data_IF_085700801993
#
_entry.id   IF_085700801993
#
_cell.length_a   1.000
_cell.length_b   1.000
_cell.length_c   1.000
_cell.angle_alpha   90.00
_cell.angle_beta   90.00
_cell.angle_gamma   90.00
#
_symmetry.space_group_name_H-M   'P 1'
#
loop_
_entity.id
_entity.type
_entity.pdbx_description
1 polymer ?
#
# COMPACT_ATOMS: atom_id res chain seq x y z
N UNK A 1 -16.26 -0.21 -5.13
CA UNK A 1 -15.69 0.11 -6.35
C UNK A 1 -14.14 0.76 -5.85
N UNK A 2 -13.39 0.01 -6.65
CA UNK A 2 -12.28 -0.04 -6.54
C UNK A 2 -11.50 1.64 -6.91
N UNK A 3 -10.33 1.63 -6.29
CA UNK A 3 -10.32 3.27 -6.74
C UNK A 3 -8.42 3.13 -7.08
N UNK A 4 -8.29 3.30 -8.30
CA UNK A 4 -6.89 2.84 -8.45
C UNK A 4 -6.24 4.25 -8.38
N UNK A 5 -6.86 5.29 -8.72
CA UNK A 5 -5.79 6.81 -8.40
C UNK A 5 -5.82 7.05 -7.44
N UNK A 6 -6.05 6.57 -6.39
CA UNK A 6 -5.93 7.12 -5.02
C UNK A 6 -3.88 7.51 -4.93
N UNK A 7 -3.61 8.54 -4.56
CA UNK A 7 -1.82 9.04 -4.55
C UNK A 7 -1.39 8.13 -3.84
N UNK A 8 -1.64 8.10 -2.66
CA UNK A 8 -0.76 6.98 -1.97
C UNK A 8 -0.06 5.53 -2.24
N UNK A 9 -1.59 4.69 -3.27
CA UNK A 9 -1.50 3.65 -4.52
C UNK A 9 -0.36 4.05 -5.55
N UNK A 10 -0.56 5.21 -6.22
CA UNK A 10 0.67 5.71 -7.31
C UNK A 10 1.81 5.78 -7.10
N UNK A 11 1.78 6.45 -5.66
CA UNK A 11 3.25 6.33 -5.32
C UNK A 11 4.11 5.05 -4.45
N UNK A 12 3.58 4.22 -3.67
CA UNK A 12 3.67 2.98 -3.66
C UNK A 12 3.70 2.13 -5.12
N UNK A 13 2.76 2.04 -5.94
CA UNK A 13 3.53 1.42 -7.52
C UNK A 13 4.85 1.73 -7.81
N UNK A 14 4.84 2.65 -8.24
CA UNK A 14 5.84 3.91 -8.33
C UNK A 14 7.34 3.40 -7.36
N UNK A 15 7.26 3.17 -6.28
CA UNK A 15 8.68 2.75 -5.49
C UNK A 15 8.94 1.73 -5.39
N UNK A 16 7.96 0.47 -5.85
CA UNK A 16 8.30 -0.22 -6.21
C UNK A 16 8.75 -0.77 -7.95
N UNK A 17 8.51 0.42 -8.67
CA UNK A 17 9.07 0.47 -10.05
C UNK A 17 8.36 0.29 -10.90
N UNK A 18 6.96 0.18 -10.50
CA UNK A 18 5.58 -0.43 -11.50
C UNK A 18 5.80 1.18 -12.19
N UNK A 19 5.28 1.04 -13.70
CA UNK A 19 4.55 2.10 -13.96
C UNK A 19 2.79 2.15 -14.29
N UNK A 20 2.60 1.42 -14.14
CA UNK A 20 1.04 1.17 -14.12
C UNK A 20 0.49 0.46 -12.55
N UNK A 21 -0.89 1.00 -11.63
CA UNK A 21 -1.25 0.75 -10.75
C UNK A 21 -2.37 -1.08 -11.09
N UNK A 22 -2.35 -0.93 -11.62
CA UNK A 22 -3.14 -2.66 -12.79
C UNK A 22 -2.04 -3.68 -11.67
N UNK A 23 -0.37 -3.40 -12.79
CA UNK A 23 0.23 -4.35 -12.93
C UNK A 23 1.04 -4.27 -11.26
N UNK A 24 1.21 -3.65 -10.77
CA UNK A 24 1.85 -3.49 -9.03
C UNK A 24 -0.04 -4.79 -8.67
N UNK A 25 -0.89 -4.75 -8.37
CA UNK A 25 -1.98 -4.97 -7.77
C UNK A 25 -2.27 -6.18 -8.27
N UNK A 26 -1.85 -6.95 -9.56
CA UNK A 26 -1.72 -8.49 -9.90
C UNK A 26 -0.42 -9.48 -9.49
N UNK A 27 0.73 -8.66 -9.72
CA UNK A 27 1.45 -9.38 -9.16
C UNK A 27 1.74 -10.08 -7.62
N UNK A 28 0.92 -9.00 -7.22
CA UNK A 28 1.21 -8.87 -5.61
C UNK A 28 -0.16 -9.36 -4.86
N UNK A 29 -1.02 -9.80 -6.12
CA UNK A 29 -2.30 -10.67 -5.62
C UNK A 29 -2.85 -11.46 -4.78
N UNK A 30 -1.85 -12.67 -4.94
CA UNK A 30 -1.88 -13.99 -4.09
C UNK A 30 -0.43 -13.62 -3.16
N UNK A 31 -0.22 -12.78 -2.89
CA UNK A 31 1.52 -12.77 -2.08
C UNK A 31 0.71 -12.69 -0.60
N UNK A 32 1.92 -13.52 0.16
CA UNK A 32 1.60 -13.64 2.00
C UNK A 32 2.08 -12.50 2.66
N UNK A 33 2.95 -11.24 1.91
CA UNK A 33 3.36 -10.46 2.20
C UNK A 33 3.19 -9.25 1.14
N UNK A 34 3.11 -8.41 1.32
CA UNK A 34 2.97 -7.44 -0.05
C UNK A 34 3.46 -6.57 0.58
N UNK A 35 3.87 -5.06 -0.73
CA UNK A 35 3.91 -4.07 -0.13
C UNK A 35 2.45 -2.47 0.39
N UNK A 36 3.37 -2.17 1.32
CA UNK A 36 2.59 -1.08 2.35
C UNK A 36 2.79 0.17 2.20
N UNK A 37 2.23 0.90 2.49
CA UNK A 37 2.42 2.39 2.38
C UNK A 37 2.02 3.14 3.57
N UNK A 38 2.70 3.97 4.39
CA UNK A 38 2.31 4.96 5.17
C UNK A 38 1.06 6.06 4.98
N UNK A 39 0.15 6.18 5.28
CA UNK A 39 -1.45 6.90 4.81
C UNK A 39 -1.34 8.35 5.50
N UNK A 40 -0.35 8.74 6.90
CA UNK A 40 -0.15 9.40 7.07
C UNK A 40 -0.50 10.88 6.07
N UNK A 41 -0.53 11.66 6.09
CA UNK A 41 -0.58 13.07 5.44
C UNK A 41 1.05 13.59 4.95
N UNK A 42 1.75 12.93 5.79
CA UNK A 42 2.83 13.64 5.85
C UNK A 42 4.56 12.64 5.81
N UNK A 43 4.28 11.48 5.65
CA UNK A 43 4.44 10.16 5.59
C UNK A 43 4.22 9.38 4.32
N UNK A 44 5.55 8.83 3.49
CA UNK A 44 4.99 7.97 2.57
C UNK A 44 6.20 6.61 2.78
N UNK A 45 6.36 6.48 4.10
CA UNK A 45 7.55 5.35 4.55
C UNK A 45 6.82 4.08 3.93
N UNK A 46 7.45 3.12 2.92
CA UNK A 46 7.00 1.84 2.85
C UNK A 46 7.78 0.58 3.58
N UNK A 47 6.97 -0.32 3.98
CA UNK A 47 7.32 -1.38 4.43
C UNK A 47 6.47 -3.12 3.84
N UNK A 48 7.36 -4.50 3.90
CA UNK A 48 5.96 -5.33 3.80
C UNK A 48 5.20 -5.49 4.70
N UNK A 49 3.75 -5.67 4.46
CA UNK A 49 2.75 -6.49 5.45
C UNK A 49 1.97 -7.44 4.94
N UNK A 50 1.26 -8.15 5.73
CA UNK A 50 0.10 -8.86 5.44
C UNK A 50 -1.25 -7.84 4.63
N UNK A 51 -1.53 -8.43 3.62
CA UNK A 51 -2.70 -7.74 2.34
C UNK A 51 -3.26 -7.23 3.40
N UNK A 52 -4.26 -7.70 4.27
CA UNK A 52 -5.61 -7.34 4.81
C UNK A 52 -5.01 -6.56 6.26
N UNK A 53 -4.11 -6.30 6.52
CA UNK A 53 -3.52 -5.92 8.13
C UNK A 53 -4.41 -4.29 7.97
N UNK A 54 -4.99 -4.46 8.75
CA UNK A 54 -6.03 -2.92 9.19
C UNK A 54 -5.14 -2.35 10.23
N UNK A 55 -4.24 -2.44 10.99
CA UNK A 55 -3.83 -1.73 12.09
C UNK A 55 -2.01 -1.70 12.37
N UNK A 56 -1.87 -1.33 10.85
CA UNK A 56 -0.31 -1.69 10.70
C UNK A 56 0.04 -0.22 11.44
N UNK A 57 1.10 -0.18 12.10
CA UNK A 57 2.04 0.41 12.73
C UNK A 57 3.34 0.98 12.00
N UNK A 58 3.32 2.94 11.47
CA UNK A 58 4.46 3.35 10.84
C UNK A 58 5.57 3.53 11.84
N UNK A 59 7.08 2.56 12.07
CA UNK A 59 7.69 3.04 12.63
C UNK A 59 9.00 4.67 12.62
N UNK A 60 8.25 5.39 11.26
CA UNK A 60 9.14 6.54 11.24
C UNK A 60 8.03 7.53 11.74
N UNK A 61 6.77 7.50 12.02
CA UNK A 61 5.84 8.50 12.40
C UNK A 61 5.17 8.16 13.45
N UNK A 62 5.44 6.97 13.72
CA UNK A 62 5.23 6.32 14.95
C UNK A 62 3.38 6.45 15.24
N UNK A 63 2.59 6.18 14.23
CA UNK A 63 1.43 6.08 14.19
C UNK A 63 0.87 4.79 13.37
N UNK A 64 -0.95 4.32 13.45
CA UNK A 64 -0.79 3.27 13.16
C UNK A 64 -1.82 3.68 12.07
N UNK A 65 -1.33 3.92 10.72
CA UNK A 65 -1.04 4.08 9.55
C UNK A 65 -0.83 3.19 8.50
N UNK A 66 -0.33 2.56 8.56
CA UNK A 66 0.55 1.67 7.54
C UNK A 66 -0.83 0.74 7.00
N UNK A 67 -0.77 1.15 5.57
CA UNK A 67 -1.80 0.02 4.84
C UNK A 67 -1.21 -0.45 3.52
N UNK A 68 -1.28 -1.72 3.29
CA UNK A 68 -0.92 -2.39 2.10
C UNK A 68 -1.92 -1.34 0.67
N UNK A 69 -0.86 -2.12 -0.49
CA UNK A 69 -1.64 -1.68 -1.54
C UNK A 69 -3.34 -1.96 -2.36
N UNK A 70 -3.39 -3.21 -1.80
CA UNK A 70 -4.87 -3.47 -2.25
C UNK A 70 -5.90 -3.73 -0.99
N UNK A 71 -5.73 -2.91 -0.45
CA UNK A 71 -6.61 -1.93 1.09
C UNK A 71 -7.04 -0.69 0.54
N UNK A 72 -5.47 0.03 0.05
CA UNK A 72 -6.02 1.34 -0.89
C UNK A 72 -6.58 1.31 -2.01
N UNK A 73 -6.38 0.46 -2.62
CA UNK A 73 -7.04 -0.45 -3.94
C UNK A 73 -9.02 -0.37 -3.66
N UNK A 74 -9.35 -1.07 -2.53
CA UNK A 74 -10.22 -1.44 -2.04
C UNK A 74 -10.77 -2.96 -2.28
N UNK A 75 -9.65 -3.81 -2.60
CA UNK A 75 -9.40 -4.69 -3.02
C UNK A 75 -9.89 -6.05 -1.77
N UNK A 76 -9.59 -5.33 -0.68
CA UNK A 76 -9.87 -6.55 0.72
C UNK A 76 -9.55 -5.43 1.81
#
# INVERSE_FOLDING_TARGET
MFNLTRPKLVTLAEAEGYADVVDFLEDYAQCSVVPAICIAPDCDHTAELEPDQRAGFCEVCGRPSMKSGLVIAGMI
#
